data_IF_089762128287
#
_entry.id   IF_089762128287
#
_cell.length_a   1.000
_cell.length_b   1.000
_cell.length_c   1.000
_cell.angle_alpha   90.00
_cell.angle_beta   90.00
_cell.angle_gamma   90.00
#
_symmetry.space_group_name_H-M   'P 1'
#
loop_
_entity.id
_entity.type
_entity.pdbx_description
1 polymer ?
#
# COMPACT_ATOMS: atom_id res chain seq x y z
N UNK A 1 14.41 37.20 3.00
CA UNK A 1 15.23 35.94 3.19
C UNK A 1 14.35 34.76 2.81
N UNK A 2 14.44 34.17 2.13
CA UNK A 2 13.31 33.45 1.65
C UNK A 2 14.01 31.71 2.82
N UNK A 3 12.54 31.40 3.12
CA UNK A 3 12.86 30.07 4.34
C UNK A 3 13.05 28.55 3.37
N UNK A 4 14.18 28.01 3.43
CA UNK A 4 14.14 27.09 2.57
C UNK A 4 13.46 25.87 3.51
N UNK A 5 12.20 25.78 2.89
CA UNK A 5 11.23 24.68 3.02
C UNK A 5 12.03 23.40 2.59
N UNK A 6 12.58 22.18 3.13
CA UNK A 6 13.04 21.25 2.47
C UNK A 6 11.76 20.60 1.83
N UNK A 7 12.27 20.70 0.19
CA UNK A 7 11.27 19.96 -1.55
C UNK A 7 11.51 18.71 -1.15
N UNK A 8 10.56 17.83 -1.06
CA UNK A 8 9.94 16.72 -0.92
C UNK A 8 11.00 16.05 -2.28
N UNK A 9 11.41 14.81 -1.60
CA UNK A 9 12.44 14.31 -2.45
C UNK A 9 11.18 13.37 -3.35
N UNK A 10 11.49 14.11 -5.14
CA UNK A 10 10.92 13.45 -5.98
C UNK A 10 11.07 11.57 -6.01
N UNK A 11 11.02 10.86 -5.39
CA UNK A 11 11.11 9.41 -5.76
C UNK A 11 10.52 9.38 -7.27
N UNK A 12 11.63 8.49 -7.87
CA UNK A 12 12.04 8.45 -9.18
C UNK A 12 11.04 7.38 -9.22
N UNK A 13 9.84 6.83 -9.98
CA UNK A 13 9.27 5.57 -9.59
C UNK A 13 7.51 6.21 -9.93
N UNK A 14 6.78 5.14 -9.67
CA UNK A 14 5.55 5.03 -9.29
C UNK A 14 5.10 4.82 -7.66
N UNK A 15 4.33 6.01 -7.68
CA UNK A 15 3.98 6.21 -5.97
C UNK A 15 3.91 5.07 -5.45
N UNK A 16 4.49 4.92 -4.39
CA UNK A 16 4.06 3.57 -3.24
C UNK A 16 2.52 3.93 -3.04
N UNK A 17 1.97 2.93 -3.18
CA UNK A 17 0.19 2.70 -2.27
C UNK A 17 0.68 3.15 -1.05
N UNK A 18 -0.33 3.79 -0.36
CA UNK A 18 -0.47 4.74 0.48
C UNK A 18 -0.61 3.69 1.45
N UNK A 19 -0.26 3.37 2.66
CA UNK A 19 -0.38 2.47 3.67
C UNK A 19 -1.60 2.11 4.35
N UNK A 20 -2.65 3.29 4.08
CA UNK A 20 -3.90 2.93 4.37
C UNK A 20 -4.47 2.31 3.52
N UNK A 21 -4.33 2.57 2.21
CA UNK A 21 -4.91 2.00 0.53
C UNK A 21 -4.69 0.36 0.81
N UNK A 22 -3.31 -0.13 1.39
CA UNK A 22 -2.97 -1.41 1.35
C UNK A 22 -3.40 -2.11 2.50
N UNK A 23 -4.13 -1.21 3.52
CA UNK A 23 -4.28 -2.26 4.70
C UNK A 23 -5.63 -2.08 4.64
N UNK A 24 -6.58 -1.23 3.51
CA UNK A 24 -7.76 -1.29 3.28
C UNK A 24 -7.86 -2.36 2.39
N UNK A 25 -7.23 -2.88 1.39
CA UNK A 25 -6.79 -3.87 0.86
C UNK A 25 -6.85 -5.61 1.35
N UNK A 26 -5.95 -5.19 2.29
CA UNK A 26 -5.87 -6.61 3.31
C UNK A 26 -6.76 -6.82 3.99
N UNK A 27 -8.01 -6.20 4.84
CA UNK A 27 -8.64 -6.08 5.25
C UNK A 27 -10.14 -6.54 4.59
N UNK A 28 -9.99 -5.98 3.33
CA UNK A 28 -10.93 -6.63 2.51
C UNK A 28 -10.92 -7.84 1.93
N UNK A 29 -9.43 -8.33 1.92
CA UNK A 29 -9.42 -9.59 1.09
C UNK A 29 -9.40 -10.49 2.64
N UNK A 30 -9.07 -10.30 4.16
CA UNK A 30 -9.71 -11.02 5.10
C UNK A 30 -10.67 -11.21 5.20
N UNK A 31 -11.92 -10.19 4.88
CA UNK A 31 -13.02 -10.31 5.52
C UNK A 31 -14.24 -10.90 4.62
N UNK A 32 -13.74 -10.50 3.19
CA UNK A 32 -14.55 -11.74 2.08
C UNK A 32 -14.23 -13.10 1.83
N UNK A 33 -12.49 -13.30 2.14
CA UNK A 33 -11.89 -14.57 2.28
C UNK A 33 -11.38 -14.69 0.76
N UNK A 34 -12.11 -13.48 -0.47
CA UNK A 34 -11.18 -13.63 -1.60
C UNK A 34 -10.01 -13.86 -2.05
N UNK A 35 -9.40 -14.56 -2.82
CA UNK A 35 -7.99 -14.96 -3.32
C UNK A 35 -7.33 -13.73 -3.83
N UNK A 36 -6.12 -13.23 -3.10
CA UNK A 36 -5.46 -11.82 -3.57
C UNK A 36 -5.74 -11.11 -4.92
N UNK A 37 -5.68 -12.17 -6.38
CA UNK A 37 -5.57 -12.34 -7.55
C UNK A 37 -6.80 -11.23 -7.99
N UNK A 38 -8.17 -11.43 -6.76
CA UNK A 38 -9.44 -11.14 -7.16
C UNK A 38 -9.74 -10.01 -6.96
N UNK A 39 -8.75 -9.51 -5.29
CA UNK A 39 -8.82 -7.90 -5.41
C UNK A 39 -9.45 -7.02 -6.42
N UNK A 40 -10.45 -6.03 -6.48
CA UNK A 40 -11.04 -5.51 -7.38
C UNK A 40 -10.11 -3.81 -7.41
N UNK A 41 -9.03 -3.87 -8.53
CA UNK A 41 -8.14 -2.62 -8.80
C UNK A 41 -9.38 -1.86 -8.64
N UNK A 42 -10.27 -1.44 -9.26
CA UNK A 42 -11.31 -0.44 -9.15
C UNK A 42 -11.42 0.47 -7.87
N UNK A 43 -11.19 -0.22 -6.48
CA UNK A 43 -11.74 0.19 -5.63
C UNK A 43 -10.35 1.13 -5.02
N UNK A 44 -9.36 0.85 -5.62
CA UNK A 44 -8.30 2.12 -5.51
C UNK A 44 -6.95 1.63 -4.23
N UNK A 45 -7.32 0.31 -3.97
CA UNK A 45 -6.46 -0.62 -2.96
C UNK A 45 -5.11 -0.69 -3.21
N UNK A 46 -4.80 -0.28 -4.68
CA UNK A 46 -4.33 -1.08 -5.35
C UNK A 46 -4.34 -2.87 -6.03
N UNK A 47 -3.14 -3.38 -6.60
CA UNK A 47 -3.11 -4.93 -6.65
C UNK A 47 -3.44 -5.74 -5.17
N UNK A 48 -4.03 -6.74 -5.15
CA UNK A 48 -3.81 -7.60 -4.26
C UNK A 48 -2.26 -8.22 -3.97
N UNK A 49 -1.78 -8.14 -4.70
CA UNK A 49 0.19 -8.42 -4.81
C UNK A 49 0.45 -7.50 -3.68
N UNK A 50 0.88 -6.07 -4.22
CA UNK A 50 1.02 -5.23 -3.43
C UNK A 50 0.57 -5.34 -1.92
N UNK A 51 -0.91 -5.20 -2.01
CA UNK A 51 -1.23 -5.72 -0.31
C UNK A 51 -0.69 -6.90 0.47
N UNK A 52 -0.25 -7.94 -0.28
CA UNK A 52 0.17 -9.11 0.54
C UNK A 52 1.88 -9.07 0.47
N UNK A 53 2.43 -8.18 -0.47
CA UNK A 53 3.68 -7.54 0.05
C UNK A 53 3.95 -6.81 0.94
N UNK A 54 2.83 -6.05 1.50
CA UNK A 54 2.74 -5.02 2.68
C UNK A 54 2.74 -5.79 3.60
N UNK A 55 1.48 -6.68 3.86
CA UNK A 55 1.47 -7.64 4.90
C UNK A 55 2.68 -8.55 4.97
N UNK A 56 3.26 -9.14 3.89
CA UNK A 56 4.38 -9.34 4.41
C UNK A 56 5.93 -8.90 5.53
N UNK A 57 5.82 -7.60 4.65
CA UNK A 57 6.83 -6.85 5.18
C UNK A 57 6.39 -6.14 6.65
N UNK A 58 5.71 -6.03 7.16
CA UNK A 58 5.13 -6.39 8.21
C UNK A 58 4.55 -6.82 9.52
N UNK A 59 4.42 -8.06 8.94
CA UNK A 59 5.01 -9.33 9.90
C UNK A 59 6.46 -9.89 10.03
N UNK A 60 6.79 -9.13 9.35
CA UNK A 60 8.50 -9.49 9.45
C UNK A 60 8.97 -7.95 10.48
N UNK A 61 8.55 -7.02 10.36
CA UNK A 61 8.91 -6.12 11.14
C UNK A 61 8.15 -5.74 12.75
N UNK A 62 7.31 -6.69 12.59
CA UNK A 62 6.54 -7.03 13.85
C UNK A 62 6.80 -8.28 14.49
N UNK A 63 8.13 -9.00 14.57
CA UNK A 63 8.58 -10.23 15.00
C UNK A 63 9.76 -9.53 15.59
#
# INVERSE_FOLDING_TARGET
MPAAWPVPKLVEGRPRVPDRQALCGILFVLHTGIQWEYLPQELGFGSGMTCWRRLAVWNEAGA
#
